data_IF_239415717763
#
_entry.id   IF_239415717763
#
_cell.length_a   1.000
_cell.length_b   1.000
_cell.length_c   1.000
_cell.angle_alpha   90.00
_cell.angle_beta   90.00
_cell.angle_gamma   90.00
#
_symmetry.space_group_name_H-M   'P 1'
#
loop_
_entity.id
_entity.type
_entity.pdbx_description
1 polymer ?
#
# COMPACT_ATOMS: atom_id res chain seq x y z
N UNK A 1 22.71 -55.49 29.78
CA UNK A 1 23.23 -56.50 28.86
C UNK A 1 22.09 -57.12 28.24
N UNK A 2 21.57 -56.63 27.06
CA UNK A 2 20.71 -57.71 26.12
C UNK A 2 20.94 -56.79 24.81
N UNK A 3 21.38 -56.83 24.04
CA UNK A 3 21.01 -56.46 22.91
C UNK A 3 19.94 -57.76 21.93
N UNK A 4 19.12 -57.06 21.73
CA UNK A 4 18.08 -57.67 20.33
C UNK A 4 17.75 -56.75 19.29
N UNK A 5 18.24 -58.13 18.50
CA UNK A 5 18.59 -57.79 17.09
C UNK A 5 17.72 -57.13 15.99
N UNK A 6 17.98 -56.76 15.17
CA UNK A 6 16.71 -56.42 13.88
C UNK A 6 17.08 -57.85 13.17
N UNK A 7 16.01 -58.65 13.00
CA UNK A 7 15.65 -58.96 11.56
C UNK A 7 14.48 -59.71 11.40
N UNK A 8 12.96 -59.61 10.38
CA UNK A 8 12.38 -60.74 9.74
C UNK A 8 10.99 -61.34 10.08
N UNK A 9 10.02 -60.44 9.58
CA UNK A 9 9.25 -61.33 9.30
C UNK A 9 8.25 -60.67 7.86
N UNK A 10 8.98 -61.25 6.68
CA UNK A 10 8.12 -61.27 5.36
C UNK A 10 7.01 -62.13 5.71
N UNK A 11 5.77 -61.72 4.82
CA UNK A 11 5.16 -62.86 4.53
C UNK A 11 3.46 -62.53 4.59
N UNK A 12 2.33 -62.07 3.50
CA UNK A 12 1.48 -62.54 3.46
C UNK A 12 0.54 -61.58 2.63
N UNK A 13 0.55 -61.70 1.23
CA UNK A 13 -0.01 -61.64 0.08
C UNK A 13 -1.96 -61.65 0.68
N UNK A 14 -2.57 -60.20 0.14
CA UNK A 14 -3.91 -60.70 0.07
C UNK A 14 -4.18 -59.13 -0.67
N UNK A 15 -4.50 -59.51 -1.96
CA UNK A 15 -5.11 -58.33 -2.72
C UNK A 15 -6.57 -58.53 -2.66
N UNK A 16 -6.88 -57.10 -2.51
CA UNK A 16 -8.52 -56.45 -2.24
C UNK A 16 -8.69 -55.42 -3.08
N UNK A 17 -8.84 -55.05 -4.18
CA UNK A 17 -9.19 -54.09 -4.91
C UNK A 17 -10.07 -53.74 -4.13
N UNK A 18 -10.13 -52.03 -3.76
CA UNK A 18 -11.44 -51.44 -3.26
C UNK A 18 -11.10 -50.03 -4.30
N UNK A 19 -11.63 -49.94 -5.45
CA UNK A 19 -11.50 -48.65 -5.80
C UNK A 19 -12.65 -48.16 -5.40
N UNK A 20 -12.81 -46.99 -4.25
CA UNK A 20 -14.02 -46.65 -3.90
C UNK A 20 -13.21 -44.94 -3.72
N UNK A 21 -13.81 -44.23 -5.01
CA UNK A 21 -14.36 -43.17 -4.80
C UNK A 21 -13.55 -42.32 -3.76
N UNK A 22 -12.44 -41.30 -4.13
CA UNK A 22 -11.96 -40.10 -3.15
C UNK A 22 -12.43 -38.56 -4.25
N UNK A 23 -13.90 -39.30 -4.45
CA UNK A 23 -14.48 -37.84 -5.17
C UNK A 23 -15.51 -37.37 -4.27
N UNK A 24 -15.53 -36.92 -3.27
CA UNK A 24 -15.88 -36.36 -2.20
C UNK A 24 -15.01 -34.64 -1.70
N UNK A 25 -15.13 -34.03 -1.39
CA UNK A 25 -14.82 -32.83 -0.30
C UNK A 25 -13.71 -31.89 -1.30
N UNK A 26 -13.94 -31.72 -2.28
CA UNK A 26 -13.34 -30.20 -2.94
C UNK A 26 -14.50 -29.27 -3.52
N UNK A 27 -15.13 -29.19 -2.57
CA UNK A 27 -16.27 -27.94 -2.64
C UNK A 27 -15.71 -26.97 -0.86
N UNK A 28 -14.56 -26.90 -0.81
CA UNK A 28 -14.22 -25.96 0.01
C UNK A 28 -13.59 -24.43 -0.24
N UNK A 29 -14.31 -23.63 -0.65
CA UNK A 29 -13.70 -22.11 -0.33
C UNK A 29 -12.11 -21.70 -1.33
N UNK A 30 -12.21 -22.19 -2.48
CA UNK A 30 -11.45 -21.24 -3.45
C UNK A 30 -11.27 -20.07 -3.55
N UNK A 31 -10.51 -19.28 -1.88
CA UNK A 31 -10.28 -18.14 -2.14
C UNK A 31 -9.10 -18.52 -3.02
N UNK A 32 -9.04 -18.22 -3.69
CA UNK A 32 -7.67 -17.66 -4.60
C UNK A 32 -7.13 -16.73 -4.52
N UNK A 33 -5.96 -16.84 -3.35
CA UNK A 33 -5.69 -16.13 -2.33
C UNK A 33 -3.48 -16.39 -3.53
N UNK A 34 -3.94 -16.70 -4.85
CA UNK A 34 -2.92 -17.00 -5.68
C UNK A 34 -2.69 -16.75 -6.81
N UNK A 35 -2.10 -15.36 -7.75
CA UNK A 35 -2.29 -15.35 -8.82
C UNK A 35 -3.43 -14.19 -9.23
N UNK A 36 -3.37 -12.96 -9.33
CA UNK A 36 -4.30 -11.86 -10.03
C UNK A 36 -4.90 -10.76 -8.46
N UNK A 37 -4.39 -11.02 -7.44
CA UNK A 37 -4.96 -9.95 -6.51
C UNK A 37 -4.23 -8.42 -5.98
N UNK A 38 -5.03 -7.58 -5.63
CA UNK A 38 -4.20 -6.37 -5.48
C UNK A 38 -3.72 -6.03 -4.19
N UNK A 39 -2.44 -6.16 -3.77
CA UNK A 39 -2.28 -5.84 -2.14
C UNK A 39 -1.92 -4.19 -2.14
N UNK A 40 -2.00 -3.06 -2.15
CA UNK A 40 -2.44 -1.83 -1.27
C UNK A 40 -1.93 -1.85 -0.50
N UNK A 41 -1.02 -1.27 0.02
CA UNK A 41 -0.38 -0.96 1.26
C UNK A 41 -0.65 0.53 1.70
N UNK A 42 -1.35 1.44 2.72
CA UNK A 42 -1.65 2.98 2.41
C UNK A 42 -0.82 3.45 3.54
N UNK A 43 -0.69 4.45 3.21
CA UNK A 43 -0.07 5.55 3.72
C UNK A 43 -0.53 6.67 4.74
N UNK A 44 -1.87 6.87 4.21
CA UNK A 44 -3.22 7.40 4.82
C UNK A 44 -3.79 6.80 6.23
N UNK A 45 -3.62 6.64 7.39
CA UNK A 45 -4.59 6.45 7.97
C UNK A 45 -5.83 6.92 8.19
N UNK A 46 -6.02 8.00 8.08
CA UNK A 46 -7.39 9.09 8.07
C UNK A 46 -8.29 8.29 7.05
N UNK A 47 -7.76 7.84 5.95
CA UNK A 47 -8.67 7.35 4.89
C UNK A 47 -8.63 6.32 4.70
N UNK A 48 -8.18 5.07 5.90
CA UNK A 48 -8.43 3.52 5.57
C UNK A 48 -9.78 3.22 5.22
N UNK A 49 -10.95 3.87 5.71
CA UNK A 49 -11.88 3.26 5.75
C UNK A 49 -12.69 3.34 4.07
N UNK A 50 -11.82 4.75 3.37
CA UNK A 50 -12.88 5.36 2.35
C UNK A 50 -12.01 4.14 1.38
N UNK A 51 -10.54 3.79 1.77
CA UNK A 51 -9.94 2.58 0.64
C UNK A 51 -10.42 1.10 0.73
N UNK A 52 -10.82 1.16 2.14
CA UNK A 52 -11.39 -0.06 2.28
C UNK A 52 -12.76 -0.47 1.16
N UNK A 53 -13.66 0.42 1.34
CA UNK A 53 -14.65 0.51 0.83
C UNK A 53 -14.72 0.72 -0.60
N UNK A 54 -13.52 1.45 -1.34
CA UNK A 54 -13.04 1.25 -2.68
C UNK A 54 -12.78 0.17 -3.49
N UNK A 55 -12.01 -0.42 -1.73
CA UNK A 55 -11.58 -1.94 -2.64
C UNK A 55 -12.61 -2.80 -2.80
N UNK A 56 -13.53 -2.63 -2.19
CA UNK A 56 -14.87 -4.09 -1.45
C UNK A 56 -15.39 -3.24 -3.19
N UNK A 57 -15.72 -1.91 -3.69
CA UNK A 57 -16.62 -1.66 -4.61
C UNK A 57 -16.10 -2.35 -6.24
N UNK A 58 -14.75 -2.34 -5.91
CA UNK A 58 -13.36 -2.87 -7.07
C UNK A 58 -14.00 -3.96 -7.16
N UNK A 59 -13.27 -5.01 -6.04
CA UNK A 59 -13.98 -6.75 -6.01
C UNK A 59 -15.28 -7.14 -6.47
N UNK A 60 -16.41 -6.13 -5.82
CA UNK A 60 -17.82 -6.67 -6.60
C UNK A 60 -18.02 -6.28 -7.82
N UNK A 61 -17.22 -5.47 -8.45
CA UNK A 61 -17.30 -4.91 -10.09
C UNK A 61 -16.50 -5.81 -11.13
N UNK A 62 -15.21 -6.14 -10.32
CA UNK A 62 -14.52 -6.92 -11.59
C UNK A 62 -14.04 -8.31 -10.61
N UNK A 63 -14.26 -8.48 -9.98
CA UNK A 63 -14.25 -9.94 -9.10
C UNK A 63 -12.65 -9.94 -8.83
N UNK A 64 -11.79 -9.04 -8.79
CA UNK A 64 -10.36 -8.38 -8.38
C UNK A 64 -10.33 -8.30 -7.22
N UNK A 65 -9.69 -9.46 -6.33
CA UNK A 65 -9.91 -9.19 -4.40
C UNK A 65 -8.53 -7.84 -4.54
N UNK A 66 -8.97 -6.98 -3.54
CA UNK A 66 -7.98 -6.01 -3.13
C UNK A 66 -7.87 -5.96 -1.87
N UNK A 67 -6.64 -6.34 -1.06
CA UNK A 67 -6.34 -5.91 0.13
C UNK A 67 -5.92 -4.74 0.40
N UNK A 68 -6.48 -4.47 1.53
CA UNK A 68 -5.89 -3.12 1.96
C UNK A 68 -5.53 -3.14 3.12
N UNK A 69 -3.96 -2.66 3.30
CA UNK A 69 -2.97 -2.54 4.48
C UNK A 69 -2.43 -1.47 4.65
N UNK A 70 -2.97 -0.85 6.01
CA UNK A 70 -2.71 0.82 6.49
C UNK A 70 -1.66 0.32 7.76
N UNK A 71 -0.85 1.44 7.48
CA UNK A 71 0.53 1.60 7.79
C UNK A 71 -0.30 2.40 9.21
N UNK A 72 0.68 2.35 10.46
CA UNK A 72 0.28 3.51 11.66
C UNK A 72 0.97 4.70 11.45
N UNK A 73 0.50 5.69 12.11
CA UNK A 73 0.95 6.67 12.03
C UNK A 73 2.59 7.27 11.84
N UNK A 74 3.37 7.55 11.20
CA UNK A 74 4.92 8.03 11.24
C UNK A 74 5.68 6.17 11.17
N UNK A 75 4.69 4.87 10.85
CA UNK A 75 5.69 3.89 10.70
C UNK A 75 5.79 3.68 9.30
N UNK A 76 4.90 4.15 8.23
CA UNK A 76 4.93 3.58 6.84
C UNK A 76 5.75 3.22 6.50
N UNK A 77 7.43 3.72 6.26
CA UNK A 77 8.63 3.52 5.41
C UNK A 77 8.94 2.13 6.17
N UNK A 78 8.96 1.80 7.70
CA UNK A 78 8.97 0.70 8.61
C UNK A 78 8.63 -0.29 7.73
N UNK A 79 6.89 0.08 7.52
CA UNK A 79 6.11 -1.30 7.32
C UNK A 79 6.32 -1.63 6.08
N UNK A 80 6.55 -0.52 5.02
CA UNK A 80 7.24 -0.91 3.26
C UNK A 80 8.34 -1.87 2.93
N UNK A 81 9.24 -1.60 4.07
CA UNK A 81 10.84 -2.03 4.00
C UNK A 81 10.16 -3.86 4.74
N UNK A 82 9.18 -3.40 5.56
CA UNK A 82 8.79 -5.02 6.15
C UNK A 82 8.04 -5.92 4.93
N UNK A 83 6.78 -5.20 4.23
CA UNK A 83 6.12 -5.55 3.69
C UNK A 83 6.62 -6.38 2.25
N UNK A 84 7.32 -5.44 1.77
CA UNK A 84 8.03 -5.81 0.60
C UNK A 84 8.92 -6.85 0.52
N UNK A 85 9.83 -7.29 1.75
CA UNK A 85 10.27 -8.64 1.69
C UNK A 85 9.75 -9.66 1.82
N UNK A 86 8.40 -10.16 1.96
CA UNK A 86 7.73 -10.63 2.10
C UNK A 86 7.12 -11.75 0.63
N UNK A 87 6.67 -12.81 0.83
CA UNK A 87 6.42 -13.39 -0.50
C UNK A 87 5.49 -12.46 -1.20
N UNK A 88 4.42 -12.24 -0.44
CA UNK A 88 3.55 -11.68 -1.05
C UNK A 88 3.37 -9.81 -0.51
N UNK A 89 4.29 -9.36 -1.77
CA UNK A 89 4.66 -7.76 -1.59
C UNK A 89 3.77 -7.15 -1.95
N UNK A 90 3.56 -5.73 -1.04
CA UNK A 90 2.50 -5.35 -1.95
C UNK A 90 2.97 -4.48 -3.51
N UNK A 91 1.78 -4.98 -4.40
CA UNK A 91 1.63 -4.48 -5.73
C UNK A 91 1.41 -3.06 -5.86
N UNK A 92 0.93 -2.56 -4.92
CA UNK A 92 0.49 -1.33 -5.21
C UNK A 92 0.98 -0.25 -3.63
N UNK A 93 2.33 0.57 -3.64
CA UNK A 93 2.61 1.25 -2.40
C UNK A 93 3.01 2.75 -2.51
N UNK A 94 2.56 3.63 -1.97
CA UNK A 94 2.81 4.76 -2.06
C UNK A 94 4.60 5.08 -1.42
N UNK A 95 4.69 6.20 -2.31
CA UNK A 95 6.12 6.59 -2.39
C UNK A 95 6.27 8.22 -1.81
N UNK A 96 6.93 8.72 -0.76
CA UNK A 96 7.12 10.05 -0.98
C UNK A 96 7.76 11.19 -1.06
N UNK A 97 7.61 11.34 -2.72
CA UNK A 97 7.91 12.27 -3.51
C UNK A 97 9.48 11.67 -4.20
N UNK A 98 9.91 12.00 -4.81
CA UNK A 98 11.29 12.09 -5.02
C UNK A 98 12.27 11.30 -4.60
N UNK A 99 12.55 11.98 -3.27
CA UNK A 99 13.33 11.25 -2.05
C UNK A 99 12.79 10.33 -1.69
N UNK A 100 11.78 10.02 -1.21
CA UNK A 100 11.78 8.37 -1.06
C UNK A 100 11.39 7.91 -1.93
N UNK A 101 11.68 8.16 -3.66
CA UNK A 101 11.60 7.51 -4.54
C UNK A 101 12.76 6.33 -4.51
N UNK A 102 14.16 7.25 -4.12
CA UNK A 102 14.98 6.66 -4.55
C UNK A 102 15.34 5.42 -3.38
N UNK A 103 14.72 5.42 -2.33
CA UNK A 103 14.45 3.82 -1.25
C UNK A 103 14.09 2.77 -2.21
N UNK A 104 13.08 3.04 -3.18
CA UNK A 104 12.23 2.10 -3.39
C UNK A 104 12.38 2.20 -4.98
N UNK A 105 13.09 2.46 -5.91
CA UNK A 105 13.48 2.67 -7.01
C UNK A 105 13.21 0.90 -8.01
N UNK A 106 13.95 0.37 -6.98
CA UNK A 106 14.08 -1.49 -8.06
C UNK A 106 12.83 -2.13 -7.33
N UNK A 107 11.66 -1.45 -6.91
CA UNK A 107 10.42 -2.31 -6.47
C UNK A 107 9.72 -1.88 -7.63
N UNK A 108 9.76 -0.19 -8.38
CA UNK A 108 8.78 0.45 -9.00
C UNK A 108 8.60 0.01 -10.39
N UNK A 109 7.51 0.24 -10.98
CA UNK A 109 7.20 -0.30 -12.63
C UNK A 109 7.23 0.83 -13.25
N UNK A 110 7.04 0.92 -14.30
CA UNK A 110 7.02 1.99 -15.63
C UNK A 110 5.26 2.19 -15.66
N UNK A 111 4.75 3.19 -15.47
CA UNK A 111 3.65 3.49 -15.97
C UNK A 111 2.91 4.60 -16.52
N UNK A 112 4.36 4.64 -17.78
CA UNK A 112 3.68 5.52 -19.13
C UNK A 112 2.81 5.35 -19.52
N UNK A 113 2.30 3.98 -20.06
CA UNK A 113 1.35 3.11 -20.65
C UNK A 113 -0.12 3.07 -20.20
N UNK A 114 -0.45 3.39 -18.33
CA UNK A 114 -1.20 3.38 -17.74
C UNK A 114 -2.26 4.50 -17.70
N UNK A 115 -3.70 4.04 -17.41
CA UNK A 115 -4.70 5.32 -17.56
C UNK A 115 -4.77 5.95 -16.46
N UNK A 116 -3.99 5.89 -15.05
CA UNK A 116 -3.76 6.97 -14.22
C UNK A 116 -3.44 7.88 -14.44
N UNK A 117 -1.77 7.60 -15.53
CA UNK A 117 -1.19 8.65 -15.79
C UNK A 117 -1.60 9.26 -17.03
N UNK A 118 -2.00 8.96 -18.01
CA UNK A 118 -3.13 9.46 -18.99
C UNK A 118 -4.13 10.19 -18.92
N UNK A 119 -5.19 9.97 -17.95
CA UNK A 119 -5.94 10.70 -16.93
C UNK A 119 -5.38 12.22 -16.18
N UNK A 120 -4.54 11.92 -16.08
CA UNK A 120 -3.51 13.19 -15.09
C UNK A 120 -4.31 14.26 -16.10
N UNK A 121 -4.93 15.38 -14.99
CA UNK A 121 -5.04 16.79 -16.01
C UNK A 121 -3.66 17.51 -16.34
N UNK A 122 -2.67 17.41 -15.56
CA UNK A 122 -1.10 18.27 -15.49
C UNK A 122 -0.17 16.60 -15.30
N UNK A 123 0.58 15.94 -16.56
CA UNK A 123 1.24 14.79 -15.96
C UNK A 123 2.97 15.26 -15.85
N UNK A 124 3.31 16.93 -15.76
CA UNK A 124 3.87 16.94 -14.81
C UNK A 124 4.14 16.96 -13.74
N UNK A 125 2.78 16.54 -12.83
CA UNK A 125 2.93 16.25 -11.58
C UNK A 125 3.44 14.86 -11.53
N UNK A 126 3.70 13.87 -11.98
CA UNK A 126 4.07 12.41 -12.20
C UNK A 126 5.63 12.01 -11.73
N UNK A 127 5.82 11.51 -10.81
CA UNK A 127 6.90 11.13 -10.30
C UNK A 127 7.40 10.69 -11.72
N UNK A 128 8.67 11.31 -12.21
CA UNK A 128 9.69 10.37 -13.46
C UNK A 128 11.11 10.25 -13.24
N UNK A 129 11.09 9.12 -13.46
CA UNK A 129 13.26 8.82 -13.55
C UNK A 129 13.56 8.48 -15.02
N UNK A 130 14.37 9.12 -15.88
CA UNK A 130 14.47 9.71 -17.04
C UNK A 130 13.37 9.63 -17.49
N UNK A 131 13.03 9.25 -18.62
CA UNK A 131 11.49 8.87 -19.59
C UNK A 131 10.57 8.56 -19.03
N UNK A 132 11.26 7.65 -17.64
CA UNK A 132 9.85 6.80 -17.37
C UNK A 132 9.02 7.34 -16.41
N UNK A 133 7.34 7.38 -16.02
CA UNK A 133 6.70 7.18 -14.94
C UNK A 133 6.90 6.50 -14.21
N UNK A 134 7.44 6.14 -12.81
CA UNK A 134 7.43 5.44 -11.93
C UNK A 134 6.36 5.99 -10.45
N UNK A 135 5.38 7.08 -10.82
CA UNK A 135 4.58 7.02 -9.61
C UNK A 135 3.56 8.31 -9.94
N UNK A 136 2.34 8.19 -9.96
CA UNK A 136 0.64 9.05 -10.15
C UNK A 136 0.66 9.37 -9.33
N UNK A 137 0.24 10.81 -8.57
CA UNK A 137 -0.01 11.25 -7.58
C UNK A 137 -1.60 11.22 -7.73
N UNK A 138 -2.06 10.66 -6.15
CA UNK A 138 -3.58 10.06 -6.16
C UNK A 138 -4.06 11.14 -5.41
N UNK A 139 -3.09 11.94 -4.63
CA UNK A 139 -3.66 13.02 -4.13
C UNK A 139 -2.29 14.50 -4.21
N UNK A 140 -3.21 15.84 -4.27
CA UNK A 140 -1.83 16.40 -4.62
C UNK A 140 -2.17 17.74 -2.90
N UNK A 141 -1.39 17.50 -1.95
CA UNK A 141 -1.52 18.40 -0.95
C UNK A 141 -0.42 19.55 -0.68
N UNK A 142 -1.06 20.61 0.52
CA UNK A 142 -0.02 21.63 -0.30
C UNK A 142 0.30 22.14 1.54
N UNK A 143 1.37 22.64 1.87
CA UNK A 143 1.76 23.54 2.82
C UNK A 143 1.15 24.89 3.00
N UNK A 144 1.12 24.85 3.80
CA UNK A 144 0.70 26.63 4.68
C UNK A 144 0.84 26.69 5.74
N UNK A 145 0.73 28.16 6.02
CA UNK A 145 0.06 28.60 7.62
C UNK A 145 -1.40 29.07 7.25
N UNK A 146 -1.54 28.23 8.71
CA UNK A 146 -3.19 28.16 9.12
C UNK A 146 -3.52 29.39 10.42
N UNK A 147 -3.97 30.53 9.93
CA UNK A 147 -4.32 31.36 11.52
C UNK A 147 -5.47 31.80 11.76
N UNK A 148 -5.70 31.74 12.81
CA UNK A 148 -6.51 32.25 13.45
C UNK A 148 -7.19 34.42 13.06
N UNK A 149 -8.22 34.78 11.94
CA UNK A 149 -7.98 35.83 11.85
C UNK A 149 -8.27 36.98 13.10
N UNK A 150 -9.27 36.46 14.15
CA UNK A 150 -9.45 37.37 14.84
C UNK A 150 -8.32 37.39 15.78
N UNK A 151 -7.47 36.32 16.25
CA UNK A 151 -5.61 36.25 16.99
C UNK A 151 -5.39 37.30 16.30
N UNK A 152 -4.94 37.11 14.66
CA UNK A 152 -3.89 38.07 14.15
C UNK A 152 -4.54 39.53 14.26
N UNK A 153 -6.03 39.67 13.88
CA UNK A 153 -6.47 41.20 13.75
C UNK A 153 -6.19 41.88 15.60
N UNK A 154 -6.22 41.17 16.46
CA UNK A 154 -6.02 41.95 18.03
C UNK A 154 -4.48 42.21 17.88
N UNK A 155 -3.56 41.26 17.20
CA UNK A 155 -1.99 41.37 17.29
C UNK A 155 -1.54 42.54 16.66
N UNK A 156 -2.20 42.61 15.12
CA UNK A 156 -2.10 43.90 14.36
C UNK A 156 -2.17 44.99 14.85
N UNK A 157 -3.47 45.14 15.98
CA UNK A 157 -4.01 46.51 16.53
C UNK A 157 -3.12 46.75 17.95
N UNK A 158 -1.88 45.90 18.31
CA UNK A 158 -2.05 46.49 19.84
C UNK A 158 -0.74 46.88 19.15
N UNK A 159 -0.27 48.45 20.19
CA UNK A 159 1.07 48.87 19.77
C UNK A 159 2.76 47.89 19.91
N UNK A 160 2.79 48.33 18.95
CA UNK A 160 4.29 47.01 18.58
C UNK A 160 4.43 46.24 17.64
N UNK A 161 2.81 46.16 17.17
CA UNK A 161 3.10 45.17 16.07
C UNK A 161 3.86 45.50 14.93
N UNK A 162 4.54 43.69 14.40
CA UNK A 162 5.81 43.97 13.88
C UNK A 162 5.31 44.19 12.39
N UNK A 163 3.64 43.60 11.77
CA UNK A 163 2.98 43.64 10.77
C UNK A 163 1.84 44.66 10.88
N UNK A 164 1.42 44.95 9.85
CA UNK A 164 0.01 45.56 9.64
C UNK A 164 -1.09 45.14 8.56
N UNK A 165 -0.44 43.84 8.43
CA UNK A 165 -1.51 43.05 7.68
C UNK A 165 -1.20 41.68 7.16
N UNK A 166 -1.93 40.61 7.03
CA UNK A 166 -1.39 39.45 6.90
C UNK A 166 -0.47 39.14 5.54
N UNK A 167 -0.90 40.02 4.78
CA UNK A 167 0.22 40.18 3.41
C UNK A 167 1.83 40.35 3.83
N UNK A 168 2.29 41.04 4.45
CA UNK A 168 3.42 41.00 5.64
C UNK A 168 3.88 39.84 5.70
N UNK A 169 3.28 38.88 5.57
CA UNK A 169 3.88 37.45 6.37
C UNK A 169 4.80 37.57 5.29
N UNK A 170 5.95 37.22 4.64
CA UNK A 170 6.84 36.82 3.50
C UNK A 170 7.23 35.79 3.84
N UNK A 171 8.07 35.72 4.66
CA UNK A 171 8.73 34.62 5.22
C UNK A 171 8.81 34.20 6.88
N UNK A 172 9.40 33.13 7.23
CA UNK A 172 9.13 32.55 8.89
C UNK A 172 9.75 33.92 9.92
N UNK A 173 10.64 34.75 9.67
CA UNK A 173 11.24 35.53 10.04
C UNK A 173 10.42 37.49 10.42
N UNK A 174 9.63 36.93 9.78
CA UNK A 174 8.12 38.46 9.91
C UNK A 174 7.39 38.20 11.21
#
# INVERSE_FOLDING_TARGET
MRLISRRSMLGGTAAIAVAATLAACSKGSSGSDGAGGVYFLNFKPESEQAFKDIAAAYTKKTGVNVKVVTAASGTYEQTLKSEIAKSEAPTLFQVNGPVGYQNWKSYTADMSDTEPYKELIDQSVALKDGDKVVGVPYAMETYGIIYNKDILNKYIATDGAKITSVDDITNFDT
#
